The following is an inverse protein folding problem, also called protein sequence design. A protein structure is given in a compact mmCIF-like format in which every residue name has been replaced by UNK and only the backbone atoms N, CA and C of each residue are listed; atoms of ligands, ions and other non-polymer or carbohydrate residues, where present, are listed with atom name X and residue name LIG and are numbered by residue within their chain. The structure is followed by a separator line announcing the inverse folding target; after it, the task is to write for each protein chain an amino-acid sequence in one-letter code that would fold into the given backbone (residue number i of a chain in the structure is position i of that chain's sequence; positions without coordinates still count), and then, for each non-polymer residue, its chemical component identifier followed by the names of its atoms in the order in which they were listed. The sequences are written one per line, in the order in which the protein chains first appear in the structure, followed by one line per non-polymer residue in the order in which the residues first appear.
data_IF_608603102461
#
_entry.id   IF_608603102461
#
_cell.length_a   1.000
_cell.length_b   1.000
_cell.length_c   1.000
_cell.angle_alpha   90.00
_cell.angle_beta   90.00
_cell.angle_gamma   90.00
#
_symmetry.space_group_name_H-M   'P 1'
#
loop_
_entity.id
_entity.type
_entity.pdbx_description
1 polymer ?
#
# COMPACT_ATOMS: atom_id res chain seq x y z
N UNK A 1 -53.45 44.78 38.19
CA UNK A 1 -53.00 43.96 37.29
C UNK A 1 -52.08 44.31 36.55
N UNK A 2 -51.35 43.37 35.90
CA UNK A 2 -49.95 43.24 35.08
C UNK A 2 -48.36 43.55 35.60
N UNK A 3 -47.72 43.05 36.25
CA UNK A 3 -46.75 42.15 35.28
C UNK A 3 -45.75 42.99 34.56
N UNK A 4 -44.42 42.41 34.90
CA UNK A 4 -43.81 42.98 34.64
C UNK A 4 -42.94 41.66 33.80
N UNK A 5 -42.12 41.52 32.71
CA UNK A 5 -41.38 40.95 32.02
C UNK A 5 -39.97 41.35 31.62
N UNK A 6 -38.58 41.18 32.38
CA UNK A 6 -37.24 41.07 31.75
C UNK A 6 -36.55 40.04 32.94
N UNK A 7 -36.98 39.02 32.29
CA UNK A 7 -35.72 38.09 32.73
C UNK A 7 -34.96 38.61 32.13
N UNK A 8 -33.50 39.54 32.55
CA UNK A 8 -32.06 39.34 32.24
C UNK A 8 -31.41 38.08 32.59
N UNK A 9 -31.35 37.29 31.23
CA UNK A 9 -30.56 36.33 31.20
C UNK A 9 -29.44 36.34 31.24
N UNK A 10 -28.33 37.30 31.99
CA UNK A 10 -27.38 37.71 31.82
C UNK A 10 -26.50 36.30 31.88
N UNK A 11 -25.38 36.27 30.56
CA UNK A 11 -24.93 34.85 29.87
C UNK A 11 -24.02 34.21 30.23
N UNK A 12 -24.61 32.72 30.72
CA UNK A 12 -23.40 31.69 30.67
C UNK A 12 -22.59 31.31 29.35
N UNK A 13 -21.74 32.08 29.15
CA UNK A 13 -20.54 32.24 28.18
C UNK A 13 -19.06 31.82 28.58
N UNK A 14 -19.27 30.60 29.21
CA UNK A 14 -17.92 30.33 29.96
C UNK A 14 -17.60 28.63 29.87
N UNK A 15 -16.79 28.14 29.50
CA UNK A 15 -15.93 27.22 29.47
C UNK A 15 -16.52 25.67 29.68
N UNK A 16 -17.06 24.87 28.45
CA UNK A 16 -17.22 23.66 28.38
C UNK A 16 -16.62 23.18 27.44
N UNK A 17 -15.63 23.24 26.96
CA UNK A 17 -14.91 22.99 25.58
C UNK A 17 -13.37 22.49 25.97
N UNK A 18 -12.73 21.84 27.00
CA UNK A 18 -11.17 21.88 27.63
C UNK A 18 -11.26 20.49 27.55
N UNK A 19 -12.19 19.65 27.24
CA UNK A 19 -11.69 17.92 27.02
C UNK A 19 -11.81 17.23 25.93
N UNK A 20 -12.04 18.17 24.82
CA UNK A 20 -11.88 17.34 23.53
C UNK A 20 -10.93 16.74 23.02
N UNK A 21 -10.78 15.62 23.44
CA UNK A 21 -9.93 14.12 23.72
C UNK A 21 -9.84 14.35 21.54
N UNK A 22 -8.44 14.04 20.78
CA UNK A 22 -8.37 13.90 19.84
C UNK A 22 -9.28 12.47 19.52
N UNK A 23 -9.76 12.88 18.54
CA UNK A 23 -10.47 11.27 17.71
C UNK A 23 -9.55 10.46 17.40
N UNK A 24 -9.98 8.83 17.41
CA UNK A 24 -8.69 7.97 17.02
C UNK A 24 -8.56 8.96 15.69
N UNK A 25 -6.79 8.84 15.60
CA UNK A 25 -6.67 9.22 14.44
C UNK A 25 -6.52 7.97 13.58
N UNK A 26 -7.25 7.68 12.38
CA UNK A 26 -7.39 6.68 11.32
C UNK A 26 -5.92 6.21 11.10
N UNK A 27 -6.32 5.11 11.15
CA UNK A 27 -4.68 4.46 10.72
C UNK A 27 -4.16 4.67 9.16
N UNK A 28 -3.38 5.19 9.83
CA UNK A 28 -2.89 5.94 7.77
C UNK A 28 -2.46 4.90 7.11
N UNK A 29 -2.67 4.78 6.10
CA UNK A 29 -2.29 3.32 5.23
C UNK A 29 -1.47 3.63 5.19
N UNK A 30 -0.20 1.91 5.76
CA UNK A 30 0.95 1.80 5.85
C UNK A 30 1.22 1.30 4.08
N UNK A 31 2.23 2.60 3.79
CA UNK A 31 2.66 2.00 2.32
C UNK A 31 4.09 1.33 2.62
N UNK A 32 3.47 0.15 1.98
CA UNK A 32 4.93 -0.86 1.60
C UNK A 32 5.81 -0.47 1.31
N UNK A 33 6.71 -1.03 1.51
CA UNK A 33 8.71 -0.37 1.28
C UNK A 33 8.12 -0.79 -0.48
N UNK A 34 9.07 -0.22 -0.80
CA UNK A 34 9.12 -1.17 -2.65
C UNK A 34 9.86 -2.29 -2.71
N UNK A 35 10.59 -2.01 -2.22
CA UNK A 35 11.31 -3.93 -1.93
C UNK A 35 10.53 -4.75 -2.03
N UNK A 36 9.66 -4.40 -1.07
CA UNK A 36 9.25 -5.88 -0.45
C UNK A 36 7.39 -6.12 -1.62
N UNK A 37 6.90 -4.86 -2.21
CA UNK A 37 6.50 -5.05 -3.49
C UNK A 37 6.88 -5.75 -4.66
N UNK A 38 8.53 -5.08 -4.91
CA UNK A 38 9.26 -5.94 -5.72
C UNK A 38 9.12 -6.91 -6.00
N UNK A 39 9.76 -7.52 -4.24
CA UNK A 39 9.85 -8.98 -3.79
C UNK A 39 8.92 -9.93 -4.31
N UNK A 40 7.33 -9.56 -3.95
CA UNK A 40 6.23 -10.14 -4.20
C UNK A 40 5.56 -10.49 -5.44
N UNK A 41 5.79 -9.12 -6.29
CA UNK A 41 5.77 -9.24 -7.60
C UNK A 41 6.58 -10.03 -8.42
N UNK A 42 7.45 -10.37 -8.13
CA UNK A 42 8.69 -11.28 -8.54
C UNK A 42 8.85 -12.74 -8.81
N UNK A 43 8.52 -13.30 -7.24
CA UNK A 43 7.79 -14.31 -6.58
C UNK A 43 6.42 -14.64 -7.55
N UNK A 44 5.51 -13.97 -7.25
CA UNK A 44 4.03 -14.06 -7.95
C UNK A 44 4.86 -14.51 -9.80
N UNK A 45 4.98 -13.83 -10.16
CA UNK A 45 5.54 -13.99 -12.09
C UNK A 45 6.50 -15.40 -12.31
N UNK A 46 7.95 -15.40 -11.44
CA UNK A 46 8.45 -16.41 -11.62
C UNK A 46 7.92 -17.74 -10.69
N UNK A 47 6.69 -17.58 -10.42
CA UNK A 47 5.66 -19.08 -9.57
C UNK A 47 4.51 -19.74 -10.86
N UNK A 48 4.35 -18.14 -11.68
CA UNK A 48 3.40 -18.54 -13.06
C UNK A 48 4.16 -19.16 -14.13
N UNK A 49 5.66 -18.77 -14.41
CA UNK A 49 6.62 -19.47 -15.13
C UNK A 49 6.79 -20.58 -15.12
N UNK A 50 7.25 -21.16 -13.80
CA UNK A 50 7.68 -22.30 -13.49
C UNK A 50 6.51 -23.50 -13.56
N UNK A 51 5.26 -23.11 -13.93
CA UNK A 51 4.01 -23.87 -14.07
C UNK A 51 4.59 -24.57 -15.88
N UNK A 52 4.99 -23.40 -16.72
CA UNK A 52 5.16 -24.06 -18.32
C UNK A 52 6.29 -24.64 -18.27
N UNK A 53 7.82 -23.51 -17.63
CA UNK A 53 9.01 -23.65 -17.87
C UNK A 53 9.14 -24.58 -16.77
N UNK A 54 10.31 -26.11 -17.20
CA UNK A 54 10.95 -26.99 -16.11
C UNK A 54 11.97 -26.85 -16.20
N UNK A 55 12.50 -26.91 -15.08
CA UNK A 55 14.45 -27.11 -14.99
C UNK A 55 15.36 -26.68 -15.33
N UNK A 56 14.53 -24.52 -15.67
CA UNK A 56 15.37 -23.51 -15.83
C UNK A 56 15.17 -22.43 -15.03
N UNK A 57 15.33 -22.99 -13.88
CA UNK A 57 15.07 -21.71 -12.68
C UNK A 57 15.80 -21.01 -12.94
N UNK A 58 17.48 -20.79 -13.41
CA UNK A 58 18.53 -20.10 -13.48
C UNK A 58 18.32 -18.70 -14.67
N UNK A 59 17.35 -19.81 -15.78
CA UNK A 59 17.23 -18.31 -16.84
C UNK A 59 15.93 -18.46 -16.92
N UNK A 60 15.20 -18.50 -16.33
CA UNK A 60 13.87 -17.92 -15.79
C UNK A 60 14.12 -16.39 -14.91
N UNK A 61 14.82 -16.44 -13.73
CA UNK A 61 15.85 -15.68 -12.86
C UNK A 61 16.39 -14.60 -13.84
N UNK A 62 17.53 -14.67 -14.82
CA UNK A 62 18.09 -13.64 -15.81
C UNK A 62 16.62 -13.28 -16.45
N UNK A 63 16.23 -13.63 -16.87
CA UNK A 63 14.93 -12.80 -17.81
C UNK A 63 14.23 -12.11 -17.04
N UNK A 64 13.58 -12.19 -15.82
CA UNK A 64 12.93 -11.56 -14.87
C UNK A 64 13.99 -10.27 -14.35
N UNK A 65 15.12 -10.73 -13.98
CA UNK A 65 16.03 -9.46 -13.63
C UNK A 65 16.30 -8.55 -14.81
N UNK A 66 16.04 -9.08 -16.17
CA UNK A 66 16.58 -8.50 -17.57
C UNK A 66 15.32 -7.44 -17.81
N UNK A 67 13.92 -8.15 -17.44
CA UNK A 67 12.81 -7.52 -17.98
C UNK A 67 12.90 -6.42 -16.82
N UNK A 68 13.46 -6.42 -15.32
CA UNK A 68 12.88 -5.29 -14.29
C UNK A 68 13.79 -4.11 -14.47
N UNK A 69 15.21 -4.41 -15.35
CA UNK A 69 16.27 -3.68 -15.36
C UNK A 69 15.67 -2.71 -16.87
N UNK A 70 14.72 -3.52 -17.41
CA UNK A 70 14.87 -3.25 -19.00
C UNK A 70 16.18 -3.17 -19.73
N UNK A 71 16.73 -3.97 -19.44
CA UNK A 71 17.74 -4.87 -20.22
C UNK A 71 17.49 -5.95 -21.55
N UNK A 72 18.11 -6.52 -22.10
CA UNK A 72 18.06 -7.79 -22.89
C UNK A 72 18.58 -8.78 -22.38
N UNK A 73 17.95 -9.93 -22.98
CA UNK A 73 18.75 -10.96 -22.87
C UNK A 73 18.31 -12.05 -24.45
N UNK A 74 19.86 -13.18 -24.75
CA UNK A 74 19.86 -13.65 -25.76
C UNK A 74 19.62 -15.29 -25.54
N UNK A 75 18.69 -15.76 -25.12
CA UNK A 75 18.45 -17.51 -25.41
C UNK A 75 19.38 -18.11 -26.35
N UNK A 76 20.78 -19.20 -25.77
CA UNK A 76 20.86 -19.77 -27.12
C UNK A 76 20.59 -21.13 -26.23
N UNK A 77 20.47 -22.55 -27.44
CA UNK A 77 19.96 -23.49 -26.91
C UNK A 77 19.72 -24.07 -28.36
N UNK A 78 19.71 -25.89 -28.19
CA UNK A 78 19.52 -26.85 -29.46
C UNK A 78 17.45 -26.28 -29.46
N UNK A 79 17.41 -26.70 -30.73
CA UNK A 79 15.59 -26.95 -30.42
C UNK A 79 15.32 -27.62 -29.74
N UNK A 80 14.04 -26.56 -29.37
CA UNK A 80 12.93 -27.22 -27.92
C UNK A 80 13.92 -27.09 -26.53
N UNK A 81 15.06 -25.74 -26.33
CA UNK A 81 15.41 -25.93 -24.77
C UNK A 81 16.09 -25.21 -24.47
N UNK A 82 16.12 -23.86 -25.38
CA UNK A 82 16.62 -22.55 -25.28
C UNK A 82 16.34 -21.79 -23.88
#
# INVERSE_FOLDING_TARGET
MNEGPENAATGNTGDENLFQSPAPAEPTPRVEPIEQRIAKFSNVLESAVEKVVKGQPGVVRHILVSLMVGGHVLLEGNPGTA
#
